data_IF_070481982011
#
_entry.id   IF_070481982011
#
_cell.length_a   1.000
_cell.length_b   1.000
_cell.length_c   1.000
_cell.angle_alpha   90.00
_cell.angle_beta   90.00
_cell.angle_gamma   90.00
#
_symmetry.space_group_name_H-M   'P 1'
#
loop_
_entity.id
_entity.type
_entity.pdbx_description
1 polymer ?
#
# COMPACT_ATOMS: atom_id res chain seq x y z
N UNK A 1 -12.17 -20.41 6.28
CA UNK A 1 -12.65 -21.43 5.24
C UNK A 1 -11.87 -21.56 3.87
N UNK A 2 -11.58 -20.50 3.73
CA UNK A 2 -10.46 -20.42 1.91
C UNK A 2 -9.23 -20.52 2.22
N UNK A 3 -8.33 -20.83 3.30
CA UNK A 3 -7.51 -21.11 3.51
C UNK A 3 -7.17 -22.92 3.73
N UNK A 4 -8.34 -23.61 4.01
CA UNK A 4 -8.47 -24.51 4.41
C UNK A 4 -9.15 -25.56 2.71
N UNK A 5 -9.69 -24.88 2.00
CA UNK A 5 -10.27 -25.43 0.94
C UNK A 5 -10.00 -25.46 -0.43
N UNK A 6 -8.74 -24.33 -0.52
CA UNK A 6 -8.52 -24.13 -2.13
C UNK A 6 -6.66 -24.87 -1.85
N UNK A 7 -6.70 -25.22 -3.40
CA UNK A 7 -5.68 -25.98 -3.79
C UNK A 7 -4.34 -24.88 -4.29
N UNK A 8 -4.69 -23.49 -4.25
CA UNK A 8 -3.57 -22.17 -5.05
C UNK A 8 -3.41 -21.73 -4.08
N UNK A 9 -3.55 -21.44 -2.51
CA UNK A 9 -2.94 -21.29 -1.43
C UNK A 9 -1.85 -22.48 -1.01
N UNK A 10 -0.66 -22.05 -1.11
CA UNK A 10 0.43 -23.06 -0.59
C UNK A 10 1.11 -22.47 0.37
N UNK A 11 0.99 -23.44 1.90
CA UNK A 11 1.70 -23.09 2.92
C UNK A 11 2.95 -23.51 2.58
N UNK A 12 3.90 -22.74 3.16
CA UNK A 12 5.31 -22.46 2.55
C UNK A 12 6.23 -23.51 3.93
N UNK A 13 5.67 -23.51 4.53
CA UNK A 13 6.16 -24.62 5.84
C UNK A 13 7.00 -23.39 6.86
N UNK A 14 7.33 -22.40 6.59
CA UNK A 14 8.39 -21.33 6.77
C UNK A 14 7.30 -20.72 8.05
N UNK A 15 8.29 -20.46 9.03
CA UNK A 15 7.63 -20.13 10.77
C UNK A 15 8.55 -18.56 10.45
N UNK A 16 7.78 -17.94 11.27
CA UNK A 16 8.69 -16.93 11.97
C UNK A 16 8.18 -16.44 13.42
N UNK A 17 8.70 -16.18 14.60
CA UNK A 17 8.28 -15.43 15.69
C UNK A 17 8.15 -13.77 15.67
N UNK A 18 6.76 -13.39 15.84
CA UNK A 18 6.66 -12.00 16.17
C UNK A 18 6.36 -11.50 17.97
N UNK A 19 7.00 -10.94 18.23
CA UNK A 19 7.26 -10.22 19.41
C UNK A 19 6.27 -9.39 19.73
N UNK A 20 5.38 -9.36 21.28
CA UNK A 20 4.55 -8.22 21.44
C UNK A 20 4.98 -7.72 22.97
N UNK A 21 5.44 -7.28 22.60
CA UNK A 21 6.58 -7.56 24.58
C UNK A 21 6.49 -8.39 24.72
N UNK A 22 6.43 -8.52 25.72
CA UNK A 22 7.00 -10.20 26.33
C UNK A 22 5.97 -11.51 25.97
N UNK A 23 4.87 -11.13 25.22
CA UNK A 23 4.45 -12.03 24.37
C UNK A 23 4.72 -12.52 22.95
N UNK A 24 5.13 -14.07 22.51
CA UNK A 24 5.11 -13.54 21.43
C UNK A 24 4.39 -14.61 20.59
N UNK A 25 4.02 -15.04 19.51
CA UNK A 25 3.13 -15.48 18.46
C UNK A 25 3.67 -16.30 17.36
N UNK A 26 3.70 -17.42 17.02
CA UNK A 26 4.22 -17.69 15.64
C UNK A 26 3.31 -17.99 14.67
N UNK A 27 3.91 -17.35 13.38
CA UNK A 27 3.39 -17.20 12.35
C UNK A 27 3.86 -18.10 11.53
N UNK A 28 2.67 -18.22 10.58
CA UNK A 28 2.83 -19.29 9.20
C UNK A 28 2.90 -18.71 8.22
N UNK A 29 3.92 -19.23 6.72
CA UNK A 29 3.47 -17.68 5.76
C UNK A 29 3.07 -19.16 4.21
N UNK A 30 2.34 -18.24 3.70
CA UNK A 30 1.34 -18.61 2.94
C UNK A 30 2.04 -17.96 1.58
N UNK A 31 2.09 -18.86 0.43
CA UNK A 31 1.92 -18.20 -1.02
C UNK A 31 1.04 -18.28 -1.65
N UNK A 32 -0.13 -17.15 -2.74
CA UNK A 32 -0.52 -17.03 -3.60
C UNK A 32 0.43 -17.17 -4.92
N UNK A 33 0.39 -17.75 -5.91
CA UNK A 33 1.16 -17.23 -7.09
C UNK A 33 0.15 -16.62 -7.78
N UNK A 34 0.82 -15.79 -8.39
CA UNK A 34 0.45 -14.42 -9.38
C UNK A 34 0.77 -14.36 -10.60
N UNK A 35 0.25 -15.07 -11.47
CA UNK A 35 0.93 -15.27 -12.68
C UNK A 35 0.88 -14.17 -13.72
N UNK A 36 2.11 -13.49 -14.32
CA UNK A 36 2.66 -12.42 -14.84
C UNK A 36 2.16 -12.85 -16.54
N UNK A 37 2.83 -11.83 -17.29
CA UNK A 37 2.91 -11.99 -18.81
C UNK A 37 4.26 -12.73 -19.00
N UNK A 38 4.35 -13.58 -20.06
CA UNK A 38 5.44 -14.39 -20.93
C UNK A 38 5.81 -15.17 -19.24
N UNK A 39 4.74 -16.18 -19.40
CA UNK A 39 5.55 -17.03 -18.13
C UNK A 39 6.08 -16.28 -16.42
N UNK A 40 6.22 -14.90 -16.39
CA UNK A 40 6.37 -14.22 -15.07
C UNK A 40 5.70 -14.66 -14.23
N UNK A 41 6.63 -15.18 -13.17
CA UNK A 41 5.49 -15.29 -11.93
C UNK A 41 6.11 -14.39 -10.78
N UNK A 42 4.80 -14.01 -9.92
CA UNK A 42 5.30 -13.32 -8.73
C UNK A 42 4.56 -13.95 -7.86
N UNK A 43 4.78 -13.73 -6.35
CA UNK A 43 4.01 -14.15 -5.44
C UNK A 43 3.47 -12.76 -3.93
N UNK A 44 2.36 -13.12 -3.48
CA UNK A 44 1.85 -12.86 -3.05
C UNK A 44 1.55 -13.56 -1.60
N UNK A 45 2.96 -12.86 -0.64
CA UNK A 45 2.68 -13.57 0.44
C UNK A 45 1.58 -13.29 1.85
N UNK A 46 1.34 -13.95 2.69
CA UNK A 46 0.53 -13.99 3.30
C UNK A 46 1.06 -14.56 4.57
N UNK A 47 0.45 -13.99 5.83
CA UNK A 47 1.04 -14.39 6.92
C UNK A 47 -0.55 -14.76 7.50
N UNK A 48 -0.21 -15.70 9.18
CA UNK A 48 -1.26 -16.59 9.55
C UNK A 48 -0.63 -16.61 11.05
N UNK A 49 -1.61 -16.96 12.29
CA UNK A 49 -1.13 -16.92 13.67
C UNK A 49 -0.97 -18.85 13.29
N UNK A 50 -0.14 -19.53 13.61
CA UNK A 50 -0.09 -20.53 13.61
C UNK A 50 -1.20 -21.85 14.65
N UNK A 51 -1.32 -20.83 15.83
CA UNK A 51 -2.58 -21.66 16.54
C UNK A 51 -3.82 -20.46 16.52
N UNK A 52 -4.26 -19.84 15.51
CA UNK A 52 -5.15 -19.62 15.11
C UNK A 52 -6.51 -20.48 15.62
N UNK A 53 -7.91 -20.13 16.04
CA UNK A 53 -9.16 -20.89 16.15
C UNK A 53 -10.11 -19.96 15.67
N UNK A 54 -10.68 -20.67 14.66
CA UNK A 54 -11.66 -20.56 13.60
C UNK A 54 -12.46 -20.68 14.38
N UNK A 55 -13.20 -21.39 15.17
CA UNK A 55 -14.32 -21.92 15.91
C UNK A 55 -14.53 -20.30 16.62
N UNK A 56 -14.31 -19.48 16.80
CA UNK A 56 -14.07 -18.35 17.45
C UNK A 56 -15.05 -17.37 16.90
N UNK A 57 -15.27 -17.54 15.62
CA UNK A 57 -15.70 -16.54 14.31
C UNK A 57 -17.15 -16.99 14.64
N UNK A 58 -17.63 -17.88 14.83
CA UNK A 58 -19.07 -18.48 15.13
C UNK A 58 -19.21 -18.00 15.93
N UNK A 59 -19.13 -17.45 17.18
CA UNK A 59 -19.38 -16.56 18.26
C UNK A 59 -20.31 -15.19 18.57
N UNK A 60 -19.27 -14.93 18.04
CA UNK A 60 -19.60 -13.53 17.45
C UNK A 60 -17.65 -12.97 18.25
N UNK A 61 -17.49 -12.51 17.56
CA UNK A 61 -15.56 -12.33 19.04
C UNK A 61 -15.57 -10.95 18.64
N UNK A 62 -15.33 -10.44 20.10
CA UNK A 62 -14.43 -9.38 20.78
C UNK A 62 -13.23 -9.41 20.62
N UNK A 63 -12.01 -8.94 20.49
CA UNK A 63 -10.30 -9.27 20.74
C UNK A 63 -10.24 -8.85 22.35
N UNK A 64 -9.23 -10.05 22.38
CA UNK A 64 -9.06 -10.22 23.60
C UNK A 64 -7.14 -10.48 23.25
N UNK A 65 -7.00 -9.34 23.89
CA UNK A 65 -5.27 -9.05 23.48
C UNK A 65 -4.76 -10.17 24.29
N UNK A 66 -5.00 -11.37 25.71
CA UNK A 66 -4.58 -11.64 26.37
C UNK A 66 -4.29 -12.94 25.70
N UNK A 67 -5.29 -13.70 24.06
CA UNK A 67 -5.36 -14.89 23.73
C UNK A 67 -5.20 -14.32 22.07
N UNK A 68 -4.41 -13.31 21.92
CA UNK A 68 -4.07 -12.94 20.73
C UNK A 68 -3.37 -13.76 19.24
N UNK A 69 -2.95 -14.87 20.46
CA UNK A 69 -2.18 -16.29 19.60
C UNK A 69 -3.20 -16.98 18.85
N UNK A 70 -4.75 -16.90 19.19
CA UNK A 70 -6.13 -17.61 19.19
C UNK A 70 -6.78 -16.13 17.66
N UNK A 71 -6.83 -15.42 17.58
CA UNK A 71 -7.60 -14.75 17.63
C UNK A 71 -7.10 -13.19 16.82
N UNK A 72 -5.84 -13.08 16.23
CA UNK A 72 -4.99 -11.68 15.79
C UNK A 72 -5.75 -11.22 14.32
N UNK A 73 -5.54 -12.56 13.57
CA UNK A 73 -5.83 -12.75 12.07
C UNK A 73 -7.36 -13.46 11.67
N UNK A 74 -8.21 -13.13 13.11
CA UNK A 74 -9.76 -13.18 12.15
C UNK A 74 -10.39 -12.35 11.79
N UNK A 75 -9.90 -10.78 12.27
CA UNK A 75 -10.74 -9.99 11.96
C UNK A 75 -9.88 -9.12 10.53
N UNK A 76 -10.68 -8.75 9.57
CA UNK A 76 -10.29 -8.47 8.37
C UNK A 76 -10.42 -6.95 8.59
N UNK A 77 -11.09 -6.17 9.06
CA UNK A 77 -11.22 -4.90 9.43
C UNK A 77 -12.28 -5.26 10.65
N UNK A 78 -11.08 -4.45 11.76
CA UNK A 78 -11.61 -4.39 12.64
C UNK A 78 -12.42 -3.16 12.94
N UNK A 79 -13.39 -2.66 14.32
CA UNK A 79 -14.16 -1.78 14.60
C UNK A 79 -13.30 -1.17 15.36
N UNK A 80 -12.67 0.47 14.97
CA UNK A 80 -11.57 0.99 15.44
C UNK A 80 -12.38 2.07 16.34
N UNK A 81 -13.66 2.03 16.50
CA UNK A 81 -14.49 3.39 17.00
C UNK A 81 -13.80 3.34 18.59
N UNK A 82 -12.95 2.76 18.91
CA UNK A 82 -12.78 2.36 21.05
C UNK A 82 -11.07 2.13 20.65
N UNK A 83 -10.84 2.18 22.03
CA UNK A 83 -9.05 1.72 22.25
C UNK A 83 -9.00 0.64 22.02
N UNK A 84 -9.83 -0.71 22.40
CA UNK A 84 -9.70 -1.97 22.07
C UNK A 84 -9.37 -2.04 20.37
N UNK A 85 -9.87 -1.35 19.52
CA UNK A 85 -10.14 -1.78 17.97
C UNK A 85 -8.81 -1.28 17.67
N UNK A 86 -8.54 0.14 18.06
CA UNK A 86 -6.75 0.65 18.24
C UNK A 86 -6.32 -0.02 18.11
N UNK A 87 -5.49 -0.82 19.61
CA UNK A 87 -5.00 -1.65 20.18
C UNK A 87 -5.05 -2.72 18.73
N UNK A 88 -6.10 -3.18 18.60
CA UNK A 88 -6.12 -4.69 17.77
C UNK A 88 -5.41 -4.01 16.14
N UNK A 89 -5.42 -3.05 15.71
CA UNK A 89 -5.30 -2.10 14.31
C UNK A 89 -3.61 -2.60 14.47
N UNK A 90 -2.91 -2.14 15.35
CA UNK A 90 -1.63 -1.84 16.05
C UNK A 90 -1.20 -2.89 16.12
N UNK A 91 -1.45 -4.09 16.56
CA UNK A 91 -1.17 -5.30 16.77
C UNK A 91 -1.17 -5.96 15.22
N UNK A 92 -2.41 -6.32 14.47
CA UNK A 92 -2.17 -6.56 13.10
C UNK A 92 -1.23 -5.73 12.48
N UNK A 93 -1.00 -4.52 12.23
CA UNK A 93 -0.01 -3.83 11.13
C UNK A 93 1.45 -4.67 11.79
N UNK A 94 1.61 -4.05 13.52
CA UNK A 94 2.97 -4.70 13.30
C UNK A 94 3.52 -6.59 12.46
N UNK A 95 2.05 -7.08 13.33
CA UNK A 95 2.27 -8.51 12.98
C UNK A 95 2.75 -8.61 11.77
N UNK A 96 1.99 -7.86 10.17
CA UNK A 96 2.93 -7.85 9.21
C UNK A 96 3.74 -7.33 8.79
N UNK A 97 3.83 -6.28 9.21
CA UNK A 97 5.83 -5.42 9.30
C UNK A 97 7.02 -6.17 9.45
N UNK A 98 6.57 -7.51 10.52
CA UNK A 98 7.22 -7.67 11.17
C UNK A 98 7.87 -9.61 10.79
N UNK A 99 6.87 -10.02 10.26
CA UNK A 99 6.83 -11.22 9.24
C UNK A 99 7.46 -10.77 7.65
N UNK A 100 7.00 -9.53 7.42
CA UNK A 100 7.43 -9.24 5.92
C UNK A 100 8.50 -8.78 6.32
N UNK A 101 9.66 -8.31 7.35
CA UNK A 101 10.64 -7.60 7.29
C UNK A 101 11.72 -8.70 7.47
N UNK A 102 11.12 -10.04 8.38
CA UNK A 102 12.02 -11.04 8.89
C UNK A 102 11.87 -11.99 7.07
N UNK A 103 11.15 -12.16 6.73
CA UNK A 103 10.99 -12.70 5.03
C UNK A 103 11.89 -12.47 4.21
N UNK A 104 11.84 -10.55 3.97
CA UNK A 104 12.88 -9.92 3.17
C UNK A 104 14.28 -9.90 3.04
N UNK A 105 14.43 -9.80 4.90
CA UNK A 105 16.38 -10.23 5.88
C UNK A 105 16.45 -11.58 4.91
N UNK A 106 15.81 -12.79 5.59
CA UNK A 106 16.32 -14.36 5.43
C UNK A 106 15.96 -13.91 3.97
N UNK A 107 15.44 -13.81 2.55
CA UNK A 107 15.95 -14.07 1.40
C UNK A 107 16.76 -13.28 0.86
N UNK A 108 17.28 -12.13 1.24
CA UNK A 108 18.49 -11.66 0.70
C UNK A 108 19.68 -12.16 1.62
N UNK A 109 19.72 -12.88 2.44
CA UNK A 109 21.06 -13.79 3.36
C UNK A 109 20.71 -15.05 2.70
N UNK A 110 19.78 -15.68 2.40
CA UNK A 110 20.01 -16.61 1.48
C UNK A 110 20.29 -16.53 0.03
N UNK A 111 20.02 -15.25 -0.51
CA UNK A 111 21.20 -15.21 -2.11
C UNK A 111 22.06 -14.90 -1.86
N UNK A 112 22.43 -14.51 -0.67
CA UNK A 112 23.90 -14.40 -0.44
C UNK A 112 24.36 -13.06 -0.84
N UNK A 113 23.90 -11.85 -0.24
CA UNK A 113 24.05 -10.72 -0.26
C UNK A 113 24.14 -10.12 0.73
N UNK A 114 25.18 -9.02 0.57
CA UNK A 114 25.53 -8.14 1.90
C UNK A 114 24.14 -6.95 2.37
N UNK A 115 23.80 -7.04 3.67
CA UNK A 115 22.70 -6.31 4.30
C UNK A 115 23.28 -4.83 4.02
N UNK A 116 24.15 -4.39 4.26
CA UNK A 116 24.67 -3.43 4.09
C UNK A 116 24.37 -2.65 2.09
N UNK A 117 23.91 -3.60 1.19
CA UNK A 117 23.88 -3.26 0.30
C UNK A 117 22.11 -3.69 0.03
N UNK A 118 21.72 -3.28 0.83
CA UNK A 118 20.05 -4.18 1.32
C UNK A 118 19.78 -3.23 -0.31
N UNK A 119 19.54 -2.09 -0.45
CA UNK A 119 18.99 -0.87 -1.16
C UNK A 119 18.76 -1.26 -2.61
N UNK A 120 20.35 -1.76 -2.79
CA UNK A 120 20.40 -2.67 -4.33
C UNK A 120 19.82 -3.42 -4.70
N UNK A 121 19.58 -4.19 -4.00
CA UNK A 121 18.37 -5.73 -3.95
C UNK A 121 16.85 -5.36 -3.79
N UNK A 122 16.88 -4.92 -2.86
CA UNK A 122 14.95 -4.63 -2.28
C UNK A 122 14.61 -2.72 -2.42
N UNK A 123 13.39 -3.05 -2.76
CA UNK A 123 12.82 -1.87 -2.86
C UNK A 123 11.34 -1.81 -1.92
N UNK A 124 10.79 -1.69 -0.80
CA UNK A 124 9.92 -1.98 0.12
C UNK A 124 8.81 -0.25 -0.53
N UNK A 125 7.97 -1.08 -0.89
CA UNK A 125 6.87 0.37 -1.23
C UNK A 125 6.07 0.07 -0.09
N UNK A 126 5.66 1.08 0.72
CA UNK A 126 4.91 1.11 1.88
C UNK A 126 3.15 1.80 1.61
N UNK A 127 2.50 0.89 1.55
CA UNK A 127 1.05 1.41 1.04
C UNK A 127 0.29 1.95 1.38
N UNK A 128 -0.09 2.96 1.75
CA UNK A 128 -0.36 4.03 2.66
C UNK A 128 0.33 4.01 4.27
N UNK A 129 -0.49 3.99 5.40
CA UNK A 129 0.57 3.88 6.60
C UNK A 129 0.59 2.95 7.37
N UNK A 130 -0.76 1.92 7.30
CA UNK A 130 -0.76 1.03 7.77
C UNK A 130 0.46 -0.15 8.04
N UNK A 131 1.40 -0.08 7.09
CA UNK A 131 2.95 -0.95 7.28
C UNK A 131 4.22 0.43 7.76
N UNK A 132 3.77 1.32 8.06
CA UNK A 132 4.69 2.09 8.30
C UNK A 132 6.26 1.56 9.36
N UNK A 133 5.35 0.68 10.27
CA UNK A 133 6.12 0.62 11.68
C UNK A 133 7.60 -0.52 10.82
N UNK A 134 7.63 -0.92 9.50
CA UNK A 134 8.48 -1.80 8.78
C UNK A 134 9.96 -0.95 8.71
N UNK A 135 9.78 0.83 8.92
CA UNK A 135 11.22 1.39 8.87
C UNK A 135 11.81 1.22 10.10
N UNK A 136 11.06 1.35 11.91
CA UNK A 136 11.52 1.27 12.80
C UNK A 136 11.93 -0.14 12.78
N UNK A 137 11.21 -1.55 12.33
CA UNK A 137 11.48 -2.78 12.79
C UNK A 137 12.63 -3.10 11.97
N UNK A 138 12.52 -2.99 10.32
CA UNK A 138 14.10 -2.99 10.04
C UNK A 138 14.98 -2.09 10.99
N UNK A 139 15.31 -0.96 11.18
CA UNK A 139 16.26 -0.33 12.13
C UNK A 139 16.45 -1.26 13.47
N UNK A 140 15.71 -1.69 13.96
CA UNK A 140 15.72 -2.77 15.18
C UNK A 140 16.54 -3.78 14.93
N UNK A 141 16.01 -4.67 13.89
CA UNK A 141 16.85 -6.30 13.49
C UNK A 141 17.82 -5.58 13.37
N UNK A 142 18.37 -4.48 12.07
CA UNK A 142 19.67 -4.30 11.84
C UNK A 142 20.69 -4.18 12.71
N UNK A 143 20.18 -3.33 13.83
CA UNK A 143 21.07 -2.74 14.79
C UNK A 143 21.03 -3.67 15.79
N UNK A 144 19.87 -5.02 16.21
CA UNK A 144 19.97 -5.57 17.56
C UNK A 144 20.04 -7.03 17.10
N UNK A 145 20.55 -7.48 15.74
CA UNK A 145 20.48 -8.71 15.39
C UNK A 145 21.70 -9.14 13.99
N UNK A 146 22.06 -8.09 13.70
CA UNK A 146 22.90 -7.87 12.38
C UNK A 146 24.22 -7.06 12.70
N UNK A 147 24.13 -6.62 13.72
CA UNK A 147 25.74 -5.82 14.35
C UNK A 147 25.65 -4.23 13.56
N UNK A 148 24.82 -3.79 13.10
CA UNK A 148 24.84 -2.71 12.45
C UNK A 148 24.96 -1.33 13.58
N UNK A 149 25.35 -0.80 13.43
CA UNK A 149 24.95 0.76 14.12
C UNK A 149 24.14 1.32 13.58
N UNK A 150 23.68 2.54 14.61
CA UNK A 150 21.80 3.00 14.32
C UNK A 150 22.22 3.80 13.02
N UNK A 151 23.44 4.54 12.84
CA UNK A 151 23.52 5.65 11.69
C UNK A 151 23.45 4.59 9.90
N UNK A 152 24.33 3.59 10.08
CA UNK A 152 23.92 2.26 9.23
C UNK A 152 22.86 1.93 8.89
N UNK A 153 22.44 1.77 9.79
CA UNK A 153 20.84 1.00 9.71
C UNK A 153 20.16 1.67 8.87
N UNK A 154 19.78 3.16 9.47
CA UNK A 154 18.81 4.14 9.32
C UNK A 154 19.61 4.88 7.50
N UNK A 155 20.54 4.78 7.43
CA UNK A 155 21.04 5.31 5.82
C UNK A 155 20.34 4.03 5.09
N UNK A 156 20.66 2.72 5.29
CA UNK A 156 20.44 1.63 4.35
C UNK A 156 18.72 1.61 4.15
N UNK A 157 17.82 1.76 5.69
CA UNK A 157 16.58 1.78 5.20
C UNK A 157 15.66 3.31 5.18
N UNK A 158 16.59 3.85 4.81
CA UNK A 158 16.09 5.34 4.12
C UNK A 158 16.03 5.50 2.76
N UNK A 159 17.61 4.33 2.29
CA UNK A 159 17.67 4.07 0.74
C UNK A 159 16.68 2.53 0.19
N UNK A 160 16.22 1.98 0.86
CA UNK A 160 14.88 0.73 0.47
C UNK A 160 13.70 1.03 0.61
N UNK A 161 12.92 2.21 1.61
CA UNK A 161 11.94 2.53 1.73
C UNK A 161 11.19 3.21 0.58
N UNK A 162 10.21 3.16 0.51
CA UNK A 162 9.08 4.54 -0.26
C UNK A 162 7.80 4.27 0.23
N UNK A 163 7.01 5.53 0.02
CA UNK A 163 5.73 5.91 0.82
C UNK A 163 4.73 6.04 -0.27
N UNK A 164 3.75 5.67 -0.45
CA UNK A 164 2.62 5.60 -1.51
C UNK A 164 1.44 6.42 -0.35
N UNK A 165 1.20 7.36 -0.74
CA UNK A 165 -0.19 8.16 -0.09
C UNK A 165 -1.30 7.55 -0.75
N UNK A 166 -2.55 7.57 0.04
CA UNK A 166 -3.84 7.48 -0.61
C UNK A 166 -4.47 8.55 -0.25
N UNK A 167 -4.41 9.18 1.07
CA UNK A 167 -5.55 10.49 1.50
C UNK A 167 -4.90 11.31 1.46
N UNK A 168 -6.12 12.31 1.22
CA UNK A 168 -5.70 13.68 1.02
C UNK A 168 -6.80 14.75 2.43
N UNK A 169 -7.23 13.60 3.35
CA UNK A 169 -7.78 14.28 4.29
C UNK A 169 -6.65 14.25 5.60
N UNK A 170 -6.54 15.19 6.51
CA UNK A 170 -5.78 15.23 7.85
C UNK A 170 -6.02 14.22 8.84
N UNK A 171 -7.21 14.19 8.87
CA UNK A 171 -7.84 13.24 10.10
C UNK A 171 -7.86 12.12 9.72
N UNK A 172 -7.76 11.48 8.30
CA UNK A 172 -7.62 9.81 7.95
C UNK A 172 -5.67 9.65 8.24
N UNK A 173 -4.72 10.75 8.42
CA UNK A 173 -3.24 10.15 8.25
C UNK A 173 -3.42 9.74 9.72
N UNK A 174 -2.70 8.28 10.13
CA UNK A 174 -2.87 7.52 11.04
C UNK A 174 -1.85 8.29 11.77
N UNK A 175 -2.08 8.66 13.39
CA UNK A 175 -1.64 8.76 14.61
C UNK A 175 -1.93 8.45 15.65
N UNK A 176 -0.77 7.45 16.07
CA UNK A 176 -0.96 6.53 17.33
C UNK A 176 -0.29 7.15 18.58
N UNK A 177 -1.08 7.36 19.46
CA UNK A 177 -0.89 7.71 20.85
C UNK A 177 0.87 6.49 21.32
N UNK A 178 1.41 7.81 21.66
CA UNK A 178 2.50 6.80 21.94
C UNK A 178 2.72 5.40 22.62
N UNK A 179 1.73 5.78 24.19
CA UNK A 179 1.35 4.73 24.92
C UNK A 179 0.69 3.86 24.48
N UNK A 180 0.46 3.90 23.11
CA UNK A 180 -0.61 2.66 22.45
C UNK A 180 0.98 1.79 21.70
N UNK A 181 1.87 2.31 21.17
CA UNK A 181 2.42 1.79 20.87
C UNK A 181 3.90 1.36 21.99
N UNK A 182 3.77 1.68 23.00
CA UNK A 182 4.75 1.45 24.25
C UNK A 182 3.85 0.37 25.06
N UNK A 183 2.56 0.16 24.53
CA UNK A 183 2.04 -1.03 24.98
C UNK A 183 2.14 -2.24 24.06
N UNK A 184 2.15 -2.17 22.82
CA UNK A 184 1.83 -3.38 22.01
C UNK A 184 3.22 -3.41 21.40
N UNK A 185 4.04 -2.98 21.27
CA UNK A 185 5.52 -2.64 20.41
C UNK A 185 6.59 -2.14 21.26
N UNK A 186 7.03 -2.47 22.80
CA UNK A 186 7.98 -1.42 23.49
C UNK A 186 9.05 -1.68 22.94
N UNK A 187 9.22 -2.27 21.79
CA UNK A 187 10.51 -2.95 21.41
C UNK A 187 10.96 -1.87 20.27
N UNK A 188 9.91 -0.80 19.85
CA UNK A 188 9.92 -0.20 18.76
C UNK A 188 10.16 1.49 19.57
N UNK A 189 9.43 1.78 20.29
CA UNK A 189 9.64 2.45 21.08
C UNK A 189 11.06 3.67 20.86
N UNK A 190 12.18 2.77 21.53
CA UNK A 190 13.27 3.52 20.99
C UNK A 190 13.84 3.82 20.18
N UNK A 191 13.63 2.89 19.32
CA UNK A 191 13.83 3.56 18.00
C UNK A 191 13.27 4.85 16.90
N UNK A 192 11.81 4.59 17.18
CA UNK A 192 10.99 5.55 17.19
C UNK A 192 11.29 7.06 17.56
N UNK A 193 11.88 7.11 19.19
CA UNK A 193 12.23 8.06 19.56
C UNK A 193 13.50 8.82 19.01
N UNK A 194 14.84 7.87 19.04
CA UNK A 194 15.57 8.13 18.44
C UNK A 194 15.22 8.94 16.78
N UNK A 195 14.93 8.53 16.02
CA UNK A 195 14.13 8.71 14.61
C UNK A 195 13.55 10.12 14.89
N UNK A 196 12.98 10.41 15.99
CA UNK A 196 11.90 11.74 16.07
C UNK A 196 12.99 12.69 16.77
N UNK A 197 13.81 12.06 17.44
CA UNK A 197 14.74 13.28 18.26
C UNK A 197 16.05 14.05 17.31
N UNK A 198 16.27 12.91 16.17
CA UNK A 198 16.98 13.46 15.14
C UNK A 198 16.42 14.30 14.00
N UNK A 199 14.82 14.10 14.31
CA UNK A 199 14.09 15.37 13.05
C UNK A 199 13.64 16.21 13.72
N UNK A 200 13.70 16.18 15.20
CA UNK A 200 13.88 17.48 16.02
C UNK A 200 15.02 18.62 16.16
N UNK A 201 16.39 17.82 15.73
CA UNK A 201 17.30 18.41 15.76
C UNK A 201 17.19 18.86 14.43
N UNK A 202 17.02 18.68 13.53
CA UNK A 202 17.16 19.26 12.23
C UNK A 202 15.82 20.44 12.10
N UNK A 203 15.01 19.83 12.25
CA UNK A 203 14.10 20.69 11.80
C UNK A 203 13.16 21.66 12.96
N UNK A 204 12.40 22.37 12.53
CA UNK A 204 11.92 23.51 14.01
C UNK A 204 10.81 23.44 13.66
N UNK A 205 10.08 22.80 12.63
CA UNK A 205 8.78 22.86 12.20
C UNK A 205 7.92 21.65 13.02
N UNK A 206 6.78 22.12 13.97
CA UNK A 206 6.39 21.53 14.49
C UNK A 206 4.95 20.54 13.64
N UNK A 207 5.00 21.12 12.12
CA UNK A 207 4.23 20.49 11.17
C UNK A 207 4.52 19.15 10.33
N UNK A 208 5.96 19.02 10.94
CA UNK A 208 6.97 17.38 10.38
C UNK A 208 7.51 16.88 11.44
N UNK A 209 7.28 16.82 12.61
CA UNK A 209 7.61 16.22 13.74
C UNK A 209 7.34 14.68 13.65
N UNK A 210 7.52 13.95 14.19
CA UNK A 210 7.44 12.25 14.21
C UNK A 210 6.49 12.34 15.42
N UNK A 211 7.36 12.65 16.58
CA UNK A 211 5.83 12.80 17.90
C UNK A 211 5.79 14.09 18.14
N UNK A 212 4.02 14.19 18.27
CA UNK A 212 3.79 16.06 18.22
C UNK A 212 3.68 15.97 19.83
N UNK A 213 3.30 17.57 20.13
CA UNK A 213 3.37 17.60 21.93
C UNK A 213 2.40 16.65 22.64
N UNK A 214 1.24 16.04 21.96
CA UNK A 214 0.29 15.82 22.73
C UNK A 214 0.78 13.99 22.46
N UNK A 215 1.79 13.83 22.19
CA UNK A 215 2.54 12.21 22.39
C UNK A 215 1.90 11.51 21.37
N UNK A 216 1.63 12.06 20.07
CA UNK A 216 1.23 11.09 19.20
C UNK A 216 2.25 10.94 18.27
N UNK A 217 2.54 9.60 17.52
CA UNK A 217 3.17 9.45 16.65
C UNK A 217 2.90 9.56 15.26
N UNK A 218 2.88 10.02 14.26
CA UNK A 218 2.83 10.44 13.14
C UNK A 218 3.40 9.54 11.90
N UNK A 219 2.37 8.41 11.71
CA UNK A 219 3.16 7.60 10.88
C UNK A 219 3.88 8.27 9.37
N UNK A 220 2.98 8.80 8.59
CA UNK A 220 3.49 9.31 7.55
C UNK A 220 4.87 10.19 7.28
N UNK A 221 4.41 10.97 8.68
CA UNK A 221 6.41 11.60 9.37
C UNK A 221 7.39 10.78 9.16
N UNK A 222 6.97 9.48 9.81
CA UNK A 222 8.11 8.87 9.61
C UNK A 222 9.03 8.68 8.20
N UNK A 223 7.47 7.52 7.36
CA UNK A 223 7.76 7.06 5.66
C UNK A 223 8.66 8.42 5.23
N UNK A 224 7.96 9.52 5.18
CA UNK A 224 8.74 10.69 4.32
C UNK A 224 10.29 10.94 4.99
N UNK A 225 10.47 11.01 6.30
CA UNK A 225 11.57 11.51 6.64
C UNK A 225 12.75 10.46 6.11
N UNK A 226 12.41 9.29 6.30
CA UNK A 226 13.06 8.05 6.43
C UNK A 226 12.40 6.76 5.41
N UNK A 227 11.86 7.36 4.15
CA UNK A 227 11.95 6.78 3.01
C UNK A 227 12.53 7.76 1.91
N UNK A 228 12.67 7.24 0.73
CA UNK A 228 13.66 7.95 -0.10
C UNK A 228 12.97 8.52 -1.22
N UNK A 229 11.64 7.86 -1.59
CA UNK A 229 10.27 8.43 -2.18
C UNK A 229 8.98 8.75 -1.50
N UNK A 230 8.28 9.64 -2.17
CA UNK A 230 6.87 10.05 -1.90
C UNK A 230 6.12 10.11 -3.07
N UNK A 231 5.09 9.46 -3.05
CA UNK A 231 4.02 9.64 -4.06
C UNK A 231 2.87 9.52 -3.75
N UNK A 232 2.09 10.68 -4.41
CA UNK A 232 0.25 10.35 -4.40
C UNK A 232 -0.01 8.78 -5.45
N UNK A 233 -1.22 9.02 -5.54
CA UNK A 233 -1.63 8.30 -6.62
C UNK A 233 -2.13 8.91 -8.15
N UNK A 234 -2.17 9.99 -8.19
CA UNK A 234 -2.55 10.23 -9.88
C UNK A 234 -1.92 11.90 -9.43
N UNK A 235 -1.75 12.57 -10.72
CA UNK A 235 -0.85 14.00 -10.60
C UNK A 235 -1.98 14.67 -9.94
N UNK A 236 -3.13 14.94 -9.95
CA UNK A 236 -3.61 15.88 -9.17
C UNK A 236 -3.67 15.46 -7.98
N UNK A 237 -3.67 14.52 -7.47
CA UNK A 237 -3.55 13.72 -5.89
C UNK A 237 -2.42 14.54 -5.26
N UNK A 238 -1.16 14.16 -6.00
CA UNK A 238 -0.09 14.71 -5.58
C UNK A 238 0.30 16.02 -5.68
N UNK A 239 0.01 16.95 -6.42
CA UNK A 239 -0.22 18.88 -6.55
C UNK A 239 -1.26 18.78 -5.33
N UNK A 240 -2.25 18.33 -4.87
CA UNK A 240 -3.52 18.23 -3.36
C UNK A 240 -1.74 18.45 -2.29
N UNK A 241 -1.60 17.03 -2.14
CA UNK A 241 -0.89 16.74 -1.43
C UNK A 241 0.51 17.70 -1.09
N UNK A 242 0.99 18.41 -1.82
CA UNK A 242 2.02 19.63 -2.09
C UNK A 242 1.62 20.58 -2.20
N UNK A 243 0.25 21.37 -1.83
CA UNK A 243 -0.26 22.40 -1.71
C UNK A 243 -0.78 22.82 -0.32
N UNK A 244 -1.34 21.43 0.18
CA UNK A 244 -2.17 21.28 1.33
C UNK A 244 -1.45 20.51 2.66
N UNK A 245 -1.61 19.37 2.66
CA UNK A 245 -1.46 18.16 4.05
C UNK A 245 -0.09 18.14 4.14
N UNK A 246 1.05 18.15 2.75
CA UNK A 246 2.27 17.73 3.52
C UNK A 246 3.15 18.75 2.40
N UNK A 247 2.39 20.01 2.54
CA UNK A 247 3.39 21.33 2.06
C UNK A 247 4.63 21.54 2.93
N UNK A 248 4.39 21.63 4.53
CA UNK A 248 5.66 21.40 4.76
C UNK A 248 6.73 20.47 4.51
N UNK A 249 6.12 19.07 4.34
CA UNK A 249 7.11 18.25 3.73
C UNK A 249 7.80 18.32 1.89
N UNK A 250 6.85 18.66 1.57
CA UNK A 250 7.23 19.47 0.39
C UNK A 250 8.75 20.33 0.11
N UNK A 251 8.52 21.19 1.12
CA UNK A 251 9.27 22.44 0.79
C UNK A 251 11.04 21.86 1.55
N UNK A 252 10.55 21.04 2.24
CA UNK A 252 11.62 20.10 2.95
C UNK A 252 12.52 19.35 1.48
N UNK A 253 11.91 18.68 1.22
CA UNK A 253 12.30 17.31 -0.02
C UNK A 253 11.64 17.55 -0.80
N UNK A 254 11.38 18.41 -1.89
CA UNK A 254 10.74 18.06 -2.83
C UNK A 254 11.11 17.39 -4.40
N UNK A 255 11.86 16.82 -4.25
CA UNK A 255 12.61 15.96 -5.28
C UNK A 255 12.19 15.00 -4.73
N UNK A 256 11.74 14.20 -3.29
CA UNK A 256 11.17 12.83 -3.02
C UNK A 256 9.66 12.85 -3.71
N UNK A 257 8.91 13.77 -3.65
CA UNK A 257 7.42 13.89 -4.31
C UNK A 257 7.37 13.16 -6.05
N UNK A 258 6.79 12.10 -6.20
CA UNK A 258 6.25 11.60 -6.98
C UNK A 258 4.89 11.23 -7.18
N UNK A 259 4.00 10.83 -8.88
CA UNK A 259 3.04 10.53 -8.84
C UNK A 259 2.37 8.80 -9.50
N UNK A 260 1.76 8.26 -9.13
CA UNK A 260 1.55 7.26 -10.11
C UNK A 260 0.83 7.18 -11.69
N UNK A 261 1.23 6.55 -12.38
CA UNK A 261 0.88 6.75 -14.27
C UNK A 261 -0.22 5.61 -14.09
N UNK A 262 -0.49 5.88 -15.44
CA UNK A 262 -1.58 4.26 -15.68
C UNK A 262 -1.16 3.56 -17.17
N UNK A 263 -1.51 2.40 -16.62
CA UNK A 263 -0.61 1.54 -18.39
C UNK A 263 -2.16 1.74 -19.02
N UNK A 264 -1.50 2.10 -20.72
CA UNK A 264 -2.35 1.71 -21.74
C UNK A 264 -2.68 0.25 -22.16
N UNK A 265 -1.60 -0.11 -21.43
CA UNK A 265 -1.77 -2.07 -21.93
C UNK A 265 -2.94 -2.36 -21.65
N UNK A 266 -3.39 -2.31 -20.10
CA UNK A 266 -4.61 -2.55 -19.70
C UNK A 266 -5.93 -1.66 -19.79
N UNK A 267 -5.96 -0.41 -19.85
CA UNK A 267 -7.08 0.31 -19.70
C UNK A 267 -7.29 1.43 -20.79
N UNK A 268 -6.68 0.57 -22.05
CA UNK A 268 -6.25 0.91 -23.03
C UNK A 268 -6.17 -0.10 -24.30
N UNK A 269 -5.18 -1.09 -24.31
CA UNK A 269 -5.11 -1.55 -25.14
C UNK A 269 -5.98 -3.06 -25.27
N UNK A 270 -6.06 -3.56 -23.92
CA UNK A 270 -6.70 -4.82 -23.45
C UNK A 270 -7.95 -4.74 -23.43
N UNK A 271 -8.98 -3.24 -22.78
CA UNK A 271 -9.90 -3.17 -22.46
C UNK A 271 -11.00 -2.78 -23.63
N UNK A 272 -10.23 -1.38 -24.77
CA UNK A 272 -11.08 -1.15 -25.81
C UNK A 272 -9.81 -1.59 -27.15
N UNK A 273 -10.41 -2.53 -27.53
CA UNK A 273 -9.35 -2.88 -28.53
C UNK A 273 -9.58 -2.01 -30.36
N UNK A 274 -11.03 -1.67 -30.22
CA UNK A 274 -11.80 -1.03 -31.28
C UNK A 274 -11.02 0.31 -31.07
N UNK A 275 -11.18 1.02 -30.03
CA UNK A 275 -10.63 2.65 -29.53
C UNK A 275 -8.98 1.89 -29.90
N UNK A 276 -7.84 1.73 -29.17
CA UNK A 276 -6.75 1.27 -29.74
C UNK A 276 -6.10 1.16 -31.34
N UNK A 277 -7.08 0.10 -32.32
CA UNK A 277 -7.15 0.08 -33.41
C UNK A 277 -7.26 1.68 -34.56
N UNK A 278 -8.10 2.33 -33.93
CA UNK A 278 -8.72 3.56 -34.24
C UNK A 278 -7.49 4.93 -33.76
N UNK A 279 -7.24 4.50 -32.52
CA UNK A 279 -6.17 5.85 -32.26
C UNK A 279 -4.69 5.25 -33.21
N UNK A 280 -4.37 3.76 -33.38
CA UNK A 280 -3.29 3.63 -34.26
C UNK A 280 -3.36 3.96 -35.69
N UNK A 281 -4.47 4.05 -36.07
CA UNK A 281 -4.56 4.17 -37.29
C UNK A 281 -4.46 5.72 -37.51
N UNK A 282 -4.86 6.32 -36.48
CA UNK A 282 -5.41 8.12 -36.70
C UNK A 282 -3.77 8.92 -36.40
N UNK A 283 -3.35 8.55 -35.44
CA UNK A 283 -2.11 9.12 -34.79
C UNK A 283 -0.70 8.53 -34.72
N UNK A 284 -0.53 6.84 -35.41
CA UNK A 284 0.48 5.88 -34.90
C UNK A 284 0.36 5.58 -34.00
N UNK A 285 1.29 4.98 -33.50
CA UNK A 285 1.83 3.78 -32.40
C UNK A 285 2.46 4.04 -30.84
N UNK A 286 3.10 5.08 -31.51
CA UNK A 286 4.04 5.98 -30.54
C UNK A 286 3.17 6.07 -29.15
N UNK A 287 1.82 6.82 -28.72
CA UNK A 287 1.20 6.58 -28.18
C UNK A 287 1.81 5.39 -26.32
N UNK A 288 1.63 4.45 -27.27
CA UNK A 288 1.56 2.66 -26.61
C UNK A 288 2.83 3.05 -25.38
N UNK A 289 4.16 3.47 -26.10
CA UNK A 289 5.09 4.14 -25.16
C UNK A 289 5.38 5.44 -24.65
N UNK A 290 4.98 6.47 -25.29
CA UNK A 290 5.04 7.78 -24.69
C UNK A 290 3.32 8.57 -25.04
N UNK A 291 2.87 8.45 -23.60
CA UNK A 291 1.70 8.87 -23.56
C UNK A 291 1.23 10.30 -24.46
N UNK A 292 2.02 11.56 -24.35
CA UNK A 292 2.08 13.14 -24.80
C UNK A 292 1.93 12.58 -26.22
N UNK A 293 2.24 11.67 -27.12
CA UNK A 293 1.46 11.29 -28.63
C UNK A 293 0.08 11.47 -28.66
N UNK A 294 -0.73 11.26 -27.57
CA UNK A 294 -2.05 11.03 -27.42
C UNK A 294 -2.90 12.81 -28.18
N UNK A 295 -1.82 13.64 -27.34
CA UNK A 295 -2.33 14.95 -27.96
C UNK A 295 -2.35 15.30 -29.62
N UNK A 296 -1.42 14.78 -30.65
CA UNK A 296 -1.82 14.63 -31.82
C UNK A 296 -3.29 14.32 -32.75
N UNK A 297 -3.83 13.72 -31.50
CA UNK A 297 -5.50 13.53 -31.37
C UNK A 297 -6.09 15.30 -31.10
N UNK A 298 -5.51 16.32 -30.74
CA UNK A 298 -5.67 17.55 -31.26
C UNK A 298 -6.13 18.40 -32.56
N UNK A 299 -5.39 17.65 -33.24
CA UNK A 299 -5.34 18.14 -35.11
C UNK A 299 -6.32 17.39 -35.72
N UNK A 300 -6.83 16.65 -34.83
CA UNK A 300 -8.58 16.00 -35.32
C UNK A 300 -9.50 16.93 -35.01
N UNK A 301 -9.40 17.49 -33.66
CA UNK A 301 -10.67 18.01 -32.92
C UNK A 301 -11.90 18.38 -33.79
N UNK A 302 -11.62 19.31 -34.70
CA UNK A 302 -12.76 19.46 -35.85
C UNK A 302 -12.75 18.34 -37.03
N UNK A 303 -12.43 17.35 -36.99
CA UNK A 303 -12.86 16.68 -38.15
C UNK A 303 -14.05 15.61 -37.74
N UNK A 304 -15.01 15.68 -38.76
CA UNK A 304 -15.89 15.19 -38.39
C UNK A 304 -16.25 13.81 -38.49
N UNK A 305 -15.39 13.07 -39.20
CA UNK A 305 -14.88 11.60 -39.79
C UNK A 305 -14.66 10.74 -38.52
N UNK A 306 -13.54 11.62 -37.67
CA UNK A 306 -12.74 11.14 -36.70
C UNK A 306 -13.80 11.68 -35.37
N UNK A 307 -14.81 12.45 -35.39
CA UNK A 307 -15.32 12.28 -34.15
C UNK A 307 -17.07 11.51 -34.31
N UNK A 308 -17.04 10.98 -35.61
CA UNK A 308 -18.39 9.94 -35.27
C UNK A 308 -18.01 8.63 -35.50
N UNK A 309 -16.05 8.36 -35.83
CA UNK A 309 -15.45 6.95 -35.50
C UNK A 309 -15.91 6.76 -33.78
N UNK A 310 -15.31 7.91 -33.35
CA UNK A 310 -15.50 7.72 -31.55
C UNK A 310 -16.61 7.46 -31.24
N UNK A 311 -17.27 8.52 -31.42
CA UNK A 311 -18.71 8.28 -31.11
C UNK A 311 -19.38 6.76 -31.72
N UNK A 312 -19.31 6.31 -32.66
CA UNK A 312 -19.84 4.83 -32.62
C UNK A 312 -18.86 4.12 -31.85
N UNK A 313 -17.57 4.32 -31.80
CA UNK A 313 -16.74 2.94 -31.21
C UNK A 313 -17.91 3.21 -29.32
N UNK A 314 -17.78 4.46 -28.98
CA UNK A 314 -18.46 4.70 -27.98
C UNK A 314 -19.92 3.92 -27.59
N UNK A 315 -20.76 4.28 -28.44
CA UNK A 315 -21.90 3.66 -28.82
C UNK A 315 -22.20 2.09 -28.90
N UNK A 316 -20.87 1.12 -29.83
CA UNK A 316 -20.72 -0.30 -29.57
C UNK A 316 -20.67 -0.57 -28.02
N UNK A 317 -19.48 0.39 -27.37
CA UNK A 317 -19.26 -0.38 -26.31
C UNK A 317 -20.38 -0.04 -24.93
N UNK A 318 -21.14 0.39 -24.90
CA UNK A 318 -22.23 1.08 -23.96
C UNK A 318 -23.32 -0.10 -24.59
N UNK A 319 -23.43 -0.96 -25.59
CA UNK A 319 -24.34 -1.43 -26.18
C UNK A 319 -24.13 -3.25 -25.39
N UNK A 320 -22.52 -3.21 -26.06
CA UNK A 320 -22.34 -4.46 -25.07
C UNK A 320 -22.47 -4.42 -23.69
N UNK A 321 -22.07 -3.17 -22.85
CA UNK A 321 -22.14 -3.24 -21.27
C UNK A 321 -23.38 -3.56 -20.95
N UNK A 322 -24.79 -3.15 -21.90
CA UNK A 322 -26.10 -3.10 -21.73
C UNK A 322 -26.54 -3.95 -21.46
N UNK A 323 -25.94 -5.17 -22.94
CA UNK A 323 -26.08 -6.57 -23.19
C UNK A 323 -26.03 -7.30 -21.48
N UNK A 324 -24.59 -6.86 -21.21
CA UNK A 324 -23.88 -7.74 -20.20
C UNK A 324 -24.63 -7.88 -19.28
N UNK A 325 -25.57 -6.24 -18.34
CA UNK A 325 -25.49 -6.20 -17.20
C UNK A 325 -27.42 -7.00 -17.55
N UNK A 326 -27.52 -7.20 -18.32
CA UNK A 326 -28.95 -7.49 -18.78
C UNK A 326 -28.99 -9.16 -18.40
N UNK A 327 -27.90 -9.18 -18.73
CA UNK A 327 -27.46 -11.02 -18.70
C UNK A 327 -27.28 -11.63 -17.26
N UNK A 328 -26.58 -10.46 -17.06
CA UNK A 328 -26.24 -10.98 -15.33
C UNK A 328 -26.85 -10.24 -14.01
N UNK A 329 -27.14 -9.40 -14.42
CA UNK A 329 -28.26 -9.05 -13.26
C UNK A 329 -29.87 -8.50 -13.56
N UNK A 330 -30.22 -8.98 -14.91
CA UNK A 330 -31.46 -9.05 -15.18
C UNK A 330 -31.83 -7.19 -15.50
N UNK A 331 -31.24 -6.25 -15.55
CA UNK A 331 -31.51 -5.05 -15.13
C UNK A 331 -31.19 -4.50 -16.48
N UNK A 332 -32.27 -3.56 -17.73
CA UNK A 332 -32.26 -2.99 -18.41
C UNK A 332 -32.06 -1.74 -18.74
N UNK A 333 -31.12 -1.23 -18.93
CA UNK A 333 -30.51 0.14 -19.24
C UNK A 333 -30.63 0.63 -20.38
N UNK A 334 -30.88 2.02 -20.86
CA UNK A 334 -31.12 3.00 -22.14
C UNK A 334 -29.54 3.22 -22.68
N UNK A 335 -29.12 2.59 -24.07
CA UNK A 335 -28.10 2.53 -24.31
C UNK A 335 -27.51 4.24 -24.81
N UNK A 336 -28.73 4.81 -24.40
CA UNK A 336 -28.62 6.40 -25.12
C UNK A 336 -28.22 7.53 -24.11
N UNK A 337 -28.53 6.72 -22.89
CA UNK A 337 -28.59 7.35 -21.57
C UNK A 337 -26.92 7.56 -21.36
N UNK A 338 -27.01 8.99 -20.33
CA UNK A 338 -25.22 9.21 -20.20
C UNK A 338 -24.88 7.81 -18.90
N UNK A 339 -23.77 7.59 -18.78
CA UNK A 339 -23.34 6.15 -18.31
C UNK A 339 -22.80 6.99 -17.32
N UNK A 340 -23.03 7.23 -15.96
CA UNK A 340 -22.28 7.45 -14.84
C UNK A 340 -21.68 6.42 -14.06
N UNK A 341 -20.49 6.23 -13.72
CA UNK A 341 -20.07 4.85 -12.78
C UNK A 341 -19.18 5.07 -12.13
N UNK A 342 -20.14 5.36 -10.47
CA UNK A 342 -19.35 5.45 -9.30
C UNK A 342 -18.69 4.39 -8.39
N UNK A 343 -17.59 4.01 -8.42
CA UNK A 343 -16.95 3.04 -7.92
C UNK A 343 -16.01 3.18 -6.84
N UNK A 344 -16.85 3.38 -5.62
CA UNK A 344 -16.19 3.82 -4.74
C UNK A 344 -16.95 3.40 -3.11
N UNK A 345 -16.80 3.46 -2.01
CA UNK A 345 -17.30 3.67 -0.52
C UNK A 345 -18.04 4.70 -0.45
N UNK A 346 -19.26 4.76 0.15
CA UNK A 346 -20.21 5.32 0.55
C UNK A 346 -18.95 6.71 1.88
N UNK A 347 -19.30 7.68 1.95
CA UNK A 347 -18.49 8.68 3.00
C UNK A 347 -19.40 9.39 4.13
N UNK A 348 -19.63 9.37 4.85
CA UNK A 348 -20.40 10.81 5.48
C UNK A 348 -19.92 11.44 5.85
N UNK A 349 -18.66 12.12 5.99
CA UNK A 349 -18.00 13.11 6.26
C UNK A 349 -17.67 13.93 5.02
#
# INVERSE_FOLDING_TARGET
>A
DWIQKDSWLNNTGTKFEVAFGDRKVTSVLYDIDVVGYENGLNKLHLFDVETVDESLVKKGITFDKKAIEKNLTLFLYPDDSDEAGNLLRIYQEYFMVCNGAQLILKEVKEKGYDLHTLPEHVAIQINDTHPTMVIPELIRILTTEEGFTMDEAIDVVSHTCAYTNHTILAEALEKWPLAYIEEVVPQLVPIIKELSDRVAKKYKDEKVQIIDKDKRVHMAHIDIHYGYSVNGVAAIHTEILKQSELNHFYKIYPEKFNNNGITFRRWLLSCNHELAAFLTQTIGDGYKKDADELQKLLEHKDDQAVLDAIYDIKKTKKAELVSYIKEKEGVELNPDSIFDIQVKRLHEY
#
